data_IF_696805064228
#
_entry.id   IF_696805064228
#
_cell.length_a   1.000
_cell.length_b   1.000
_cell.length_c   1.000
_cell.angle_alpha   90.00
_cell.angle_beta   90.00
_cell.angle_gamma   90.00
#
_symmetry.space_group_name_H-M   'P 1'
#
loop_
_entity.id
_entity.type
_entity.pdbx_description
1 polymer ?
#
# COMPACT_ATOMS: atom_id res chain seq x y z
N UNK A 1 18.10 -45.50 -31.72
CA UNK A 1 17.33 -45.45 -30.89
C UNK A 1 17.47 -44.27 -30.04
N UNK A 2 16.62 -43.02 -30.44
CA UNK A 2 17.21 -41.74 -30.24
C UNK A 2 15.81 -41.63 -29.29
N UNK A 3 15.90 -41.08 -28.10
CA UNK A 3 14.85 -40.90 -26.80
C UNK A 3 14.81 -39.17 -27.45
N UNK A 4 13.42 -38.81 -27.50
CA UNK A 4 13.17 -37.13 -27.84
C UNK A 4 13.04 -36.79 -25.93
N UNK A 5 13.88 -36.13 -25.64
CA UNK A 5 13.86 -35.12 -24.05
C UNK A 5 12.35 -34.51 -24.30
N UNK A 6 11.67 -34.81 -23.60
CA UNK A 6 10.16 -33.59 -23.22
C UNK A 6 10.70 -32.55 -22.82
N UNK A 7 10.98 -31.46 -23.21
CA UNK A 7 11.04 -30.36 -21.94
C UNK A 7 9.67 -30.14 -21.21
N UNK A 8 10.48 -30.16 -19.95
CA UNK A 8 9.27 -29.89 -19.25
C UNK A 8 8.04 -28.72 -19.72
N UNK A 9 6.79 -28.87 -19.52
CA UNK A 9 5.70 -27.95 -19.83
C UNK A 9 5.68 -27.24 -19.13
N UNK A 10 5.98 -25.82 -18.53
CA UNK A 10 5.94 -24.95 -17.40
C UNK A 10 4.22 -24.77 -18.05
N UNK A 11 3.56 -24.97 -17.02
CA UNK A 11 1.92 -24.46 -17.19
C UNK A 11 2.25 -22.79 -16.45
N UNK A 12 1.69 -22.38 -17.30
CA UNK A 12 1.22 -20.56 -17.50
C UNK A 12 0.48 -20.63 -16.16
N UNK A 13 0.82 -19.39 -15.14
CA UNK A 13 0.26 -19.17 -14.12
C UNK A 13 -1.17 -18.41 -14.65
N UNK A 14 -2.15 -18.30 -13.12
CA UNK A 14 -3.42 -18.01 -13.55
C UNK A 14 -3.14 -16.31 -13.40
N UNK A 15 -4.31 -15.82 -14.24
CA UNK A 15 -4.60 -14.20 -14.75
C UNK A 15 -4.48 -13.59 -13.01
N UNK A 16 -5.02 -14.49 -12.13
CA UNK A 16 -5.39 -14.07 -10.85
C UNK A 16 -3.90 -14.19 -9.84
N UNK A 17 -3.00 -14.87 -9.97
CA UNK A 17 -1.81 -15.27 -9.62
C UNK A 17 -1.16 -14.47 -9.86
N UNK A 18 -0.80 -13.77 -11.35
CA UNK A 18 -0.20 -12.68 -11.99
C UNK A 18 -0.73 -11.25 -11.49
N UNK A 19 -2.14 -11.01 -11.14
CA UNK A 19 -2.57 -9.58 -10.49
C UNK A 19 -1.75 -9.66 -9.19
N UNK A 20 -1.80 -10.81 -8.44
CA UNK A 20 -1.67 -10.53 -6.95
C UNK A 20 -0.25 -10.05 -7.12
N UNK A 21 0.73 -11.12 -7.63
CA UNK A 21 1.83 -10.34 -7.88
C UNK A 21 2.19 -9.48 -8.57
N UNK A 22 1.87 -8.72 -9.01
CA UNK A 22 1.59 -7.28 -9.57
C UNK A 22 1.60 -6.33 -8.46
N UNK A 23 -0.05 -6.71 -7.98
CA UNK A 23 -0.33 -5.60 -6.54
C UNK A 23 0.87 -5.74 -5.41
N UNK A 24 1.44 -7.11 -5.23
CA UNK A 24 2.50 -7.13 -4.53
C UNK A 24 3.75 -6.16 -5.01
N UNK A 25 4.47 -6.15 -5.76
CA UNK A 25 5.04 -5.82 -6.59
C UNK A 25 5.31 -3.91 -6.76
N UNK A 26 3.53 -3.36 -6.60
CA UNK A 26 3.62 -2.56 -6.66
C UNK A 26 3.69 -1.50 -5.18
N UNK A 27 3.18 -2.68 -4.08
CA UNK A 27 3.00 -2.37 -3.10
C UNK A 27 4.41 -2.20 -2.42
N UNK A 28 5.49 -3.41 -2.73
CA UNK A 28 7.07 -3.10 -2.27
C UNK A 28 7.47 -1.84 -3.09
N UNK A 29 7.40 -1.14 -3.97
CA UNK A 29 8.12 -0.37 -5.25
C UNK A 29 7.27 0.80 -4.30
N UNK A 30 6.23 1.28 -4.06
CA UNK A 30 5.33 2.23 -3.65
C UNK A 30 5.73 2.56 -2.54
N UNK A 31 6.09 1.72 -1.31
CA UNK A 31 6.28 1.64 0.32
C UNK A 31 7.54 2.53 -0.27
N UNK A 32 8.67 2.31 -0.61
CA UNK A 32 10.34 2.96 -0.56
C UNK A 32 11.11 1.65 -0.35
N UNK A 33 10.52 0.42 -0.38
CA UNK A 33 11.50 -0.74 -0.19
C UNK A 33 12.78 -0.91 -0.54
N UNK A 34 13.11 -0.47 -2.08
CA UNK A 34 14.22 -0.33 -2.41
C UNK A 34 14.39 1.05 -1.91
N UNK A 35 14.50 2.11 -1.08
CA UNK A 35 15.06 2.85 -0.58
C UNK A 35 15.77 2.84 0.92
N UNK A 36 14.58 1.76 1.51
CA UNK A 36 15.24 0.56 2.66
C UNK A 36 16.15 -0.11 2.75
N UNK A 37 16.34 0.00 1.67
CA UNK A 37 17.01 -1.72 1.43
C UNK A 37 18.80 -0.50 1.28
N UNK A 38 18.93 0.25 0.33
CA UNK A 38 19.75 0.89 -0.23
C UNK A 38 20.57 2.18 0.95
N UNK A 39 19.33 2.46 1.78
CA UNK A 39 19.16 3.79 2.75
C UNK A 39 19.69 3.23 4.23
N UNK A 40 18.72 2.18 4.30
CA UNK A 40 18.66 1.69 6.18
C UNK A 40 18.13 2.79 7.10
N UNK A 41 16.86 3.01 6.63
CA UNK A 41 16.72 3.86 8.01
C UNK A 41 16.12 3.60 8.97
N UNK A 42 16.17 3.72 10.09
CA UNK A 42 15.43 3.12 11.08
C UNK A 42 13.92 3.18 10.93
N UNK A 43 13.75 2.32 11.85
CA UNK A 43 11.85 1.66 11.53
C UNK A 43 10.79 2.85 11.74
N UNK A 44 11.46 3.54 13.00
CA UNK A 44 10.51 4.56 13.53
C UNK A 44 11.74 5.41 14.29
N UNK A 45 11.19 6.80 14.09
CA UNK A 45 11.61 7.94 14.69
C UNK A 45 11.40 8.22 16.49
N UNK A 46 11.87 8.92 16.69
CA UNK A 46 11.86 9.57 17.99
C UNK A 46 11.88 11.01 18.21
N UNK A 47 10.82 11.43 19.03
CA UNK A 47 11.13 13.06 19.26
C UNK A 47 11.46 13.20 21.00
N UNK A 48 12.36 14.05 21.45
CA UNK A 48 12.19 14.02 23.05
C UNK A 48 11.63 15.65 23.17
N UNK A 49 10.59 15.45 24.33
CA UNK A 49 10.15 17.08 24.84
C UNK A 49 11.33 17.71 25.54
N UNK A 50 11.54 18.66 24.80
CA UNK A 50 12.57 19.67 25.47
C UNK A 50 12.06 19.95 27.15
N UNK A 51 11.34 19.91 27.86
CA UNK A 51 10.44 20.26 28.68
C UNK A 51 10.60 19.02 29.96
N UNK A 52 10.07 18.15 29.73
CA UNK A 52 10.01 17.11 30.25
C UNK A 52 10.57 15.64 30.02
N UNK A 53 11.42 15.29 29.08
CA UNK A 53 12.51 15.08 28.29
C UNK A 53 11.89 13.49 28.13
N UNK A 54 10.60 13.78 28.09
CA UNK A 54 9.70 12.58 27.84
C UNK A 54 10.00 12.09 26.04
N UNK A 55 10.27 10.59 25.80
CA UNK A 55 10.79 9.95 24.40
C UNK A 55 9.71 9.88 24.41
N UNK A 56 8.67 10.03 22.82
CA UNK A 56 7.48 10.19 22.26
C UNK A 56 7.94 9.34 20.46
N UNK A 57 7.81 8.16 20.07
CA UNK A 57 7.84 7.46 19.47
C UNK A 57 6.82 8.64 18.06
N UNK A 58 8.02 8.82 16.92
CA UNK A 58 7.50 9.32 15.73
C UNK A 58 7.48 8.43 14.75
N UNK A 59 6.18 8.66 13.70
CA UNK A 59 5.76 7.44 13.05
C UNK A 59 6.44 7.84 11.54
N UNK A 60 6.34 9.53 11.10
CA UNK A 60 6.95 10.47 10.01
C UNK A 60 7.80 11.31 10.50
N UNK A 61 8.80 11.35 9.69
CA UNK A 61 9.36 12.56 8.97
C UNK A 61 9.30 13.93 9.02
N UNK A 62 8.91 14.57 9.91
CA UNK A 62 8.54 16.28 9.24
C UNK A 62 9.53 16.52 8.81
N UNK A 63 9.21 17.43 7.95
CA UNK A 63 9.71 18.71 7.03
C UNK A 63 11.09 18.16 6.51
N UNK A 64 11.18 16.42 6.12
CA UNK A 64 12.23 16.26 5.27
C UNK A 64 11.09 15.20 4.20
N UNK A 65 10.78 15.88 3.06
CA UNK A 65 10.33 14.86 2.34
C UNK A 65 11.17 13.80 1.54
N UNK A 66 12.67 14.43 1.29
CA UNK A 66 13.36 12.90 0.74
C UNK A 66 13.86 11.49 1.54
N UNK A 67 13.53 11.66 3.02
CA UNK A 67 13.83 10.72 3.67
C UNK A 67 12.20 9.71 4.38
N UNK A 68 12.66 8.75 4.56
CA UNK A 68 11.31 8.51 5.27
C UNK A 68 12.01 7.38 6.07
N UNK A 69 10.66 7.30 7.48
CA UNK A 69 11.32 5.88 8.14
C UNK A 69 10.30 4.61 7.76
N UNK A 70 11.17 3.20 7.72
CA UNK A 70 10.45 1.93 7.24
C UNK A 70 9.38 2.28 7.41
N UNK A 71 8.54 2.23 8.55
CA UNK A 71 7.15 2.32 8.69
C UNK A 71 6.17 3.55 7.73
N UNK A 72 6.84 4.67 7.83
CA UNK A 72 6.14 5.54 7.18
C UNK A 72 5.80 4.93 5.54
N UNK A 73 7.09 4.44 4.91
CA UNK A 73 6.95 4.02 3.83
C UNK A 73 5.55 2.76 3.40
N UNK A 74 6.33 2.16 4.14
CA UNK A 74 5.22 0.75 4.25
C UNK A 74 3.98 1.55 4.35
N UNK A 75 3.14 1.93 5.49
CA UNK A 75 1.86 2.43 6.07
C UNK A 75 1.21 3.42 4.73
N UNK A 76 1.87 4.50 4.01
CA UNK A 76 1.83 4.56 3.07
C UNK A 76 1.55 3.89 1.28
N UNK A 77 2.38 2.98 1.29
CA UNK A 77 2.30 1.71 0.29
C UNK A 77 0.92 1.00 0.73
N UNK A 78 0.42 0.36 1.87
CA UNK A 78 -0.51 -0.09 2.15
C UNK A 78 -1.86 0.84 1.83
N UNK A 79 -1.88 1.98 2.16
CA UNK A 79 -2.90 2.51 1.54
C UNK A 79 -3.21 3.10 0.34
N UNK A 80 -2.02 3.22 -0.41
CA UNK A 80 -2.59 3.03 -1.57
C UNK A 80 -3.34 1.93 -2.68
N UNK A 81 -2.83 0.63 -1.96
CA UNK A 81 -3.21 -0.88 -2.35
C UNK A 81 -4.30 -1.04 -1.80
N UNK A 82 -5.00 -0.01 -0.90
CA UNK A 82 -6.34 -0.51 -0.28
C UNK A 82 -7.24 0.55 -1.03
N UNK A 83 -6.92 1.48 -1.50
CA UNK A 83 -7.28 2.20 -2.29
C UNK A 83 -7.89 1.69 -3.62
N UNK A 84 -6.80 1.06 -4.53
CA UNK A 84 -6.98 0.00 -5.18
C UNK A 84 -7.32 -0.57 -5.32
N UNK A 85 -7.92 -1.46 -4.38
CA UNK A 85 -8.61 -2.73 -4.38
C UNK A 85 -9.76 -2.02 -4.31
N UNK A 86 -9.73 -0.84 -3.37
CA UNK A 86 -11.19 -0.53 -3.05
C UNK A 86 -11.90 0.43 -4.58
N UNK A 87 -11.38 -0.13 -6.00
CA UNK A 87 -12.15 0.34 -7.09
C UNK A 87 -12.04 -0.84 -7.36
N UNK A 88 -11.35 -1.92 -7.34
CA UNK A 88 -11.39 -3.07 -7.81
C UNK A 88 -12.65 -3.68 -7.36
N UNK A 89 -12.92 -3.47 -6.05
CA UNK A 89 -14.33 -3.88 -5.18
C UNK A 89 -15.68 -3.32 -5.84
N UNK A 90 -15.17 -2.16 -6.50
CA UNK A 90 -16.36 -1.38 -6.63
C UNK A 90 -16.41 -1.57 -8.14
N UNK A 91 -15.81 -2.42 -9.00
CA UNK A 91 -15.98 -2.82 -10.36
C UNK A 91 -16.56 -4.47 -9.95
N UNK A 92 -16.70 -4.75 -9.36
CA UNK A 92 -16.99 -6.48 -8.82
C UNK A 92 -18.52 -6.52 -8.31
N UNK A 93 -18.37 -5.19 -7.48
CA UNK A 93 -20.16 -4.75 -6.96
C UNK A 93 -21.26 -4.00 -8.09
N UNK A 94 -20.77 -3.96 -9.68
CA UNK A 94 -21.55 -3.48 -10.51
C UNK A 94 -21.77 -4.56 -11.86
N UNK A 95 -21.37 -5.96 -11.26
CA UNK A 95 -21.48 -6.91 -12.22
C UNK A 95 -23.13 -7.73 -11.90
N UNK A 96 -23.47 -8.28 -12.94
CA UNK A 96 -24.86 -8.36 -13.41
C UNK A 96 -25.11 -9.59 -12.50
N UNK A 97 -24.02 -10.30 -12.95
CA UNK A 97 -24.42 -12.27 -12.25
C UNK A 97 -24.79 -12.23 -10.97
N UNK A 98 -24.06 -11.72 -10.27
CA UNK A 98 -24.38 -11.87 -8.40
C UNK A 98 -25.56 -11.00 -7.69
N UNK A 99 -25.92 -11.88 -6.64
CA UNK A 99 -27.07 -11.52 -5.63
C UNK A 99 -26.62 -10.47 -5.27
N UNK A 100 -28.25 -9.52 -5.25
CA UNK A 100 -28.32 -7.86 -4.42
C UNK A 100 -27.39 -7.55 -3.41
N UNK A 101 -27.64 -8.25 -2.54
CA UNK A 101 -26.82 -8.50 -1.27
C UNK A 101 -25.00 -8.54 -1.31
N UNK A 102 -24.30 -9.50 -2.02
CA UNK A 102 -23.20 -9.14 -2.47
C UNK A 102 -22.59 -8.11 -3.33
N UNK A 103 -23.77 -7.52 -4.31
CA UNK A 103 -23.08 -6.36 -4.90
C UNK A 103 -23.22 -5.08 -3.84
N UNK A 104 -24.67 -4.71 -2.86
CA UNK A 104 -24.44 -3.91 -1.77
C UNK A 104 -23.04 -4.09 -1.05
N UNK A 105 -22.76 -5.52 -0.70
CA UNK A 105 -21.72 -5.31 0.14
C UNK A 105 -20.40 -4.93 -0.61
N UNK A 106 -19.76 -5.22 -1.61
CA UNK A 106 -18.64 -4.76 -2.87
C UNK A 106 -18.31 -3.51 -2.76
N UNK A 107 -19.99 -3.05 -3.40
CA UNK A 107 -20.32 -1.14 -3.37
C UNK A 107 -19.61 -0.51 -1.51
N UNK A 108 -20.31 -0.91 -1.03
CA UNK A 108 -19.96 -0.14 0.29
C UNK A 108 -18.72 -0.62 0.93
N UNK A 109 -17.98 -1.84 0.92
CA UNK A 109 -16.54 -1.79 1.34
C UNK A 109 -15.86 -1.41 0.78
N UNK A 110 -16.15 -1.27 -1.03
CA UNK A 110 -15.12 -0.54 -2.15
C UNK A 110 -15.00 0.79 -1.96
N UNK A 111 -16.31 2.02 -1.70
CA UNK A 111 -16.35 2.90 -1.26
C UNK A 111 -15.62 3.36 0.27
N UNK A 112 -15.63 2.42 0.67
CA UNK A 112 -15.23 2.90 2.48
C UNK A 112 -13.45 2.44 2.35
N UNK A 113 -13.04 1.82 1.65
CA UNK A 113 -11.86 1.69 1.12
C UNK A 113 -11.36 2.84 0.52
N UNK A 114 -11.84 3.37 -0.61
CA UNK A 114 -11.64 4.55 -0.99
C UNK A 114 -11.64 6.00 -0.54
N UNK A 115 -12.22 5.72 0.42
CA UNK A 115 -12.41 7.16 1.22
C UNK A 115 -11.12 7.38 2.13
N UNK A 116 -11.34 6.01 3.05
CA UNK A 116 -10.55 5.63 3.89
C UNK A 116 -8.97 5.95 3.54
N UNK A 117 -8.14 5.56 2.29
CA UNK A 117 -7.46 5.43 1.95
C UNK A 117 -6.92 6.83 1.44
N UNK A 118 -8.30 7.74 0.69
CA UNK A 118 -7.89 9.05 0.72
C UNK A 118 -7.90 9.65 1.33
N UNK A 119 -8.00 10.11 2.83
CA UNK A 119 -7.93 10.86 4.39
C UNK A 119 -6.97 10.70 4.65
N UNK A 120 -6.70 9.08 4.82
CA UNK A 120 -5.46 8.82 5.40
C UNK A 120 -4.32 9.22 4.77
N UNK A 121 -3.84 9.28 3.29
CA UNK A 121 -2.68 9.45 2.38
C UNK A 121 -2.33 10.89 2.78
N UNK A 122 -3.75 11.56 2.52
CA UNK A 122 -3.75 13.48 2.29
C UNK A 122 -3.50 13.69 4.10
N UNK A 123 -3.60 12.84 5.64
CA UNK A 123 -3.48 13.25 6.32
C UNK A 123 -1.60 12.68 6.41
N UNK A 124 -1.05 11.75 5.85
CA UNK A 124 0.08 11.82 6.13
C UNK A 124 0.64 12.54 4.82
N UNK A 125 0.56 13.24 4.10
CA UNK A 125 1.05 14.25 3.37
C UNK A 125 1.17 15.40 4.53
N UNK A 126 0.41 15.94 5.34
CA UNK A 126 -0.18 16.77 6.15
C UNK A 126 0.97 16.67 6.97
N UNK A 127 0.79 16.10 7.74
CA UNK A 127 1.64 15.56 8.53
C UNK A 127 3.39 15.53 8.36
N UNK A 128 3.91 15.07 6.98
CA UNK A 128 4.72 14.94 6.43
C UNK A 128 5.44 16.51 6.00
N UNK A 129 4.49 17.47 5.29
CA UNK A 129 4.15 18.47 5.45
C UNK A 129 3.40 19.63 5.78
N UNK A 130 4.06 20.32 7.01
CA UNK A 130 3.42 20.59 7.73
C UNK A 130 3.10 22.06 7.02
N UNK A 131 1.87 23.28 6.86
CA UNK A 131 1.25 24.00 6.09
C UNK A 131 0.77 23.40 4.49
N UNK A 132 1.27 22.01 4.09
CA UNK A 132 0.35 21.70 2.90
C UNK A 132 -1.21 21.88 2.48
N UNK A 133 -1.34 23.02 1.83
CA UNK A 133 -3.05 23.29 1.60
C UNK A 133 -3.25 24.39 2.11
N UNK A 134 -2.37 25.08 3.12
CA UNK A 134 -3.32 26.38 4.04
C UNK A 134 -3.38 27.33 3.59
#
# INVERSE_FOLDING_TARGET
>A
MAKTMRLPSITLPSPMTVLSLVLLTYFLVVSGFVYDVIVEPPGIGSTQDRFTGVVRPVVFLPGRVNGQYIIEGLSSGFMFVLGGLGIILLDLGFDRNRDKSVKIFFVSVGIASVVIAYIMSMLFIRIKIPGYLK
#
